data_IF_185567130803
#
_entry.id   IF_185567130803
#
_cell.length_a   1.000
_cell.length_b   1.000
_cell.length_c   1.000
_cell.angle_alpha   90.00
_cell.angle_beta   90.00
_cell.angle_gamma   90.00
#
_symmetry.space_group_name_H-M   'P 1'
#
loop_
_entity.id
_entity.type
_entity.pdbx_description
1 polymer ?
#
# COMPACT_ATOMS: atom_id res chain seq x y z
N UNK A 1 -5.47 23.88 10.50
CA UNK A 1 -5.62 25.26 9.11
C UNK A 1 -7.56 24.34 8.68
N UNK A 2 -8.17 24.77 9.15
CA UNK A 2 -9.46 24.41 8.69
C UNK A 2 -9.90 24.97 7.39
N UNK A 3 -9.81 23.91 5.98
CA UNK A 3 -10.19 24.01 4.83
C UNK A 3 -11.94 24.44 4.90
N UNK A 4 -12.62 25.61 4.91
CA UNK A 4 -13.77 25.63 5.06
C UNK A 4 -14.09 25.68 3.28
N UNK A 5 -14.67 24.50 2.67
CA UNK A 5 -15.53 24.62 1.25
C UNK A 5 -16.54 25.04 1.59
N UNK A 6 -17.21 26.63 0.82
CA UNK A 6 -18.11 27.29 0.55
C UNK A 6 -18.53 27.19 -0.99
N UNK A 7 -19.17 25.73 -1.26
CA UNK A 7 -19.88 25.44 -2.55
C UNK A 7 -20.36 24.09 -2.20
N UNK A 8 -22.03 23.58 -2.50
CA UNK A 8 -22.92 22.54 -2.48
C UNK A 8 -22.74 21.43 -2.63
N UNK A 9 -21.55 20.94 -3.74
CA UNK A 9 -20.31 19.82 -3.93
C UNK A 9 -19.09 20.06 -4.21
N UNK A 10 -18.84 19.26 -2.51
CA UNK A 10 -17.29 19.39 -2.75
C UNK A 10 -16.98 17.93 -2.45
N UNK A 11 -16.56 17.44 -4.20
CA UNK A 11 -16.33 16.22 -4.03
C UNK A 11 -14.61 16.03 -3.59
N UNK A 12 -13.93 15.78 -2.36
CA UNK A 12 -12.74 15.82 -1.80
C UNK A 12 -12.28 14.63 -1.73
N UNK A 13 -11.85 13.92 -2.50
CA UNK A 13 -10.96 12.77 -1.85
C UNK A 13 -9.78 12.82 -0.94
N UNK A 14 -9.49 12.17 0.09
CA UNK A 14 -8.34 12.28 0.65
C UNK A 14 -7.43 11.03 0.62
N UNK A 15 -6.65 11.44 -0.04
CA UNK A 15 -5.41 10.45 -0.80
C UNK A 15 -4.41 10.18 0.45
N UNK A 16 -4.03 9.22 0.75
CA UNK A 16 -2.92 8.86 1.78
C UNK A 16 -1.99 7.93 1.07
N UNK A 17 -0.57 8.41 1.33
CA UNK A 17 0.64 7.74 0.46
C UNK A 17 1.28 7.32 1.75
N UNK A 18 1.41 5.44 1.45
CA UNK A 18 2.45 5.07 2.82
C UNK A 18 3.51 4.28 2.38
N UNK A 19 4.47 4.09 2.39
CA UNK A 19 5.37 3.34 2.36
C UNK A 19 5.15 2.60 3.34
N UNK A 20 5.40 0.93 3.38
CA UNK A 20 5.58 -0.11 4.71
C UNK A 20 6.72 -1.51 4.47
N UNK A 21 6.81 -1.74 5.06
CA UNK A 21 8.29 -2.15 5.03
C UNK A 21 9.55 -2.25 4.51
N UNK A 22 10.36 -3.02 4.60
CA UNK A 22 11.86 -2.49 3.60
C UNK A 22 11.91 -4.16 2.64
N UNK A 23 12.07 -3.38 1.72
CA UNK A 23 12.25 -4.39 0.39
C UNK A 23 13.38 -4.96 0.74
N UNK A 24 13.43 -6.28 0.64
CA UNK A 24 14.91 -7.29 0.13
C UNK A 24 14.95 -7.64 -0.60
N UNK A 25 16.46 -7.76 -1.16
CA UNK A 25 17.26 -8.82 -2.31
C UNK A 25 17.78 -10.15 -2.06
N UNK A 26 18.14 -10.95 -2.97
CA UNK A 26 19.30 -12.03 -2.47
C UNK A 26 20.41 -11.37 -2.91
N UNK A 27 21.58 -11.72 -2.15
CA UNK A 27 23.14 -11.20 -2.23
C UNK A 27 23.26 -12.44 -3.23
N UNK A 28 24.68 -12.30 -3.52
CA UNK A 28 25.55 -13.03 -4.30
C UNK A 28 25.21 -14.47 -3.52
N UNK A 29 25.17 -14.51 -2.23
CA UNK A 29 25.14 -15.95 -1.95
C UNK A 29 23.43 -16.60 -1.64
N UNK A 30 23.20 -15.64 -2.27
CA UNK A 30 21.51 -15.91 -1.86
C UNK A 30 20.79 -15.78 -0.88
N UNK A 31 21.67 -14.55 0.03
CA UNK A 31 20.72 -14.24 1.17
C UNK A 31 19.78 -13.15 1.14
N UNK A 32 19.05 -12.80 1.47
CA UNK A 32 18.22 -12.25 1.47
C UNK A 32 18.53 -10.40 2.33
N UNK A 33 19.00 -9.61 1.56
CA UNK A 33 19.51 -8.49 2.44
C UNK A 33 18.26 -7.06 1.74
N UNK A 34 18.42 -6.44 3.12
CA UNK A 34 17.55 -5.35 3.15
C UNK A 34 18.05 -4.02 2.53
N UNK A 35 17.13 -3.30 1.75
CA UNK A 35 17.67 -2.18 0.53
C UNK A 35 17.51 -1.69 1.47
N UNK A 36 18.74 -0.21 1.10
CA UNK A 36 18.21 0.95 1.78
C UNK A 36 19.65 2.05 0.46
N UNK A 37 19.04 3.05 0.73
CA UNK A 37 19.71 3.74 -0.46
C UNK A 37 21.02 4.68 -0.16
N UNK A 38 21.43 4.91 1.16
CA UNK A 38 22.11 5.45 1.96
C UNK A 38 22.49 4.44 2.84
N UNK A 39 23.97 4.22 3.27
CA UNK A 39 24.56 4.36 4.55
C UNK A 39 25.46 5.16 5.02
N UNK A 40 25.15 4.76 6.54
CA UNK A 40 26.33 5.93 7.16
C UNK A 40 27.62 5.35 7.03
N UNK A 41 28.90 6.26 8.15
CA UNK A 41 30.51 5.24 8.37
C UNK A 41 30.14 4.32 9.13
N UNK A 42 29.45 4.18 9.78
CA UNK A 42 29.47 2.56 10.46
C UNK A 42 28.44 1.06 9.76
N UNK A 43 27.97 1.59 8.43
CA UNK A 43 27.13 0.65 7.38
C UNK A 43 25.68 0.34 8.28
N UNK A 44 24.99 1.60 8.99
CA UNK A 44 23.63 1.26 9.36
C UNK A 44 22.99 2.00 8.30
N UNK A 45 21.85 1.32 7.66
CA UNK A 45 21.11 1.42 6.25
C UNK A 45 20.29 2.56 7.17
N UNK A 46 20.28 3.77 6.51
CA UNK A 46 19.25 5.22 6.89
C UNK A 46 18.49 5.30 6.29
N UNK A 47 17.89 5.22 4.84
CA UNK A 47 16.65 5.87 3.80
C UNK A 47 16.74 4.41 3.64
N UNK A 48 15.51 3.16 4.18
CA UNK A 48 14.99 2.11 3.56
C UNK A 48 14.29 2.39 2.39
N UNK A 49 14.28 1.67 1.54
CA UNK A 49 13.39 1.23 0.19
C UNK A 49 12.17 0.19 0.43
N UNK A 50 11.51 1.18 0.73
CA UNK A 50 9.83 0.62 1.29
C UNK A 50 9.78 -0.75 0.18
N UNK A 51 9.06 -1.99 0.96
CA UNK A 51 8.59 -2.72 0.83
C UNK A 51 7.40 -3.02 -0.30
N UNK A 52 6.26 -2.12 0.43
CA UNK A 52 5.36 -2.13 -0.55
C UNK A 52 4.67 -0.54 -0.42
N UNK A 53 3.95 0.19 -1.83
CA UNK A 53 3.52 1.21 -1.50
C UNK A 53 1.82 1.25 -1.16
N UNK A 54 1.30 1.85 -0.86
CA UNK A 54 0.19 1.46 -0.14
C UNK A 54 -0.54 3.19 -0.39
N UNK A 55 -1.33 3.33 -1.40
CA UNK A 55 -2.41 4.22 -1.72
C UNK A 55 -4.12 3.93 -1.33
N UNK A 56 -4.15 5.08 -0.18
CA UNK A 56 -5.55 4.67 0.42
C UNK A 56 -6.72 5.86 -0.15
N UNK A 57 -7.56 5.65 -0.63
CA UNK A 57 -8.41 6.50 -1.24
C UNK A 57 -9.42 6.20 -0.20
N UNK A 58 -10.19 7.56 0.14
CA UNK A 58 -11.44 7.94 1.11
C UNK A 58 -11.84 9.32 0.61
N UNK A 59 -13.51 8.33 0.12
CA UNK A 59 -14.50 9.80 0.57
C UNK A 59 -15.40 9.90 1.55
N UNK A 60 -14.69 11.55 2.14
CA UNK A 60 -15.58 11.45 3.63
C UNK A 60 -16.61 11.69 3.52
N UNK A 61 -17.52 12.18 1.96
CA UNK A 61 -19.00 12.63 1.71
C UNK A 61 -19.50 10.97 2.44
N UNK A 62 -19.65 10.10 1.49
CA UNK A 62 -19.81 8.76 1.68
C UNK A 62 -19.68 7.90 2.47
N UNK A 63 -18.52 8.36 3.52
CA UNK A 63 -17.35 7.47 4.09
C UNK A 63 -17.05 6.11 3.39
N UNK A 64 -16.93 6.32 2.78
CA UNK A 64 -16.18 4.94 1.55
C UNK A 64 -14.59 5.14 1.12
N UNK A 65 -14.22 3.78 1.38
CA UNK A 65 -13.32 3.95 1.09
C UNK A 65 -12.39 2.54 0.67
N UNK A 66 -10.87 2.70 -0.10
CA UNK A 66 -10.45 1.51 -0.48
C UNK A 66 -8.76 2.39 -0.70
N UNK A 67 -8.34 0.51 -0.05
CA UNK A 67 -6.66 1.29 -0.47
C UNK A 67 -6.21 0.11 -1.27
N UNK A 68 -5.41 0.86 -2.32
CA UNK A 68 -4.02 0.20 -3.25
C UNK A 68 -3.04 -0.60 -2.78
N UNK A 69 -2.54 -1.75 -2.92
CA UNK A 69 -0.92 -1.81 -2.11
C UNK A 69 -0.31 -2.46 -3.45
N UNK A 70 1.07 -2.11 -3.66
CA UNK A 70 2.18 -2.65 -4.72
C UNK A 70 3.17 -3.01 -3.99
N UNK A 71 3.87 -3.64 -4.60
CA UNK A 71 4.93 -4.62 -4.46
C UNK A 71 5.90 -3.86 -5.10
N UNK A 72 6.91 -3.41 -4.00
CA UNK A 72 8.31 -2.90 -5.09
C UNK A 72 9.28 -3.85 -5.21
N UNK A 73 8.98 -4.32 -5.71
CA UNK A 73 10.39 -5.53 -6.23
C UNK A 73 10.23 -6.08 -7.93
N UNK A 74 10.55 -5.42 -8.83
CA UNK A 74 10.29 -6.43 -9.77
C UNK A 74 10.57 -7.44 -10.17
N UNK A 75 11.36 -8.12 -9.41
CA UNK A 75 12.13 -9.71 -9.76
C UNK A 75 11.28 -10.60 -9.01
N UNK A 76 10.27 -10.08 -8.14
CA UNK A 76 9.42 -10.74 -7.23
C UNK A 76 8.59 -11.83 -7.98
N UNK A 77 8.53 -13.71 -7.02
CA UNK A 77 8.04 -14.63 -7.67
C UNK A 77 6.54 -14.52 -6.52
N UNK A 78 5.68 -15.09 -7.47
CA UNK A 78 4.44 -15.76 -6.72
C UNK A 78 4.92 -16.24 -5.19
N UNK A 79 5.56 -17.32 -5.09
CA UNK A 79 5.97 -18.31 -4.10
C UNK A 79 6.77 -16.89 -3.44
N UNK A 80 7.42 -16.34 -3.50
CA UNK A 80 8.07 -14.68 -2.40
C UNK A 80 6.81 -14.34 -2.34
N UNK A 81 6.16 -13.52 -2.76
CA UNK A 81 4.77 -12.92 -2.57
C UNK A 81 3.89 -13.70 -1.51
N UNK A 82 3.61 -15.15 -1.54
CA UNK A 82 2.99 -16.00 -0.66
C UNK A 82 3.77 -16.33 1.06
N UNK A 83 5.37 -16.01 0.85
CA UNK A 83 6.03 -16.53 1.73
C UNK A 83 6.52 -15.27 1.96
N UNK A 84 6.74 -14.67 2.24
CA UNK A 84 7.43 -13.20 2.86
C UNK A 84 6.43 -12.32 3.11
N UNK A 85 4.83 -12.59 3.40
CA UNK A 85 4.35 -11.60 4.04
C UNK A 85 3.94 -10.22 3.03
N UNK A 86 4.04 -10.54 1.66
CA UNK A 86 3.58 -9.22 1.24
C UNK A 86 2.06 -9.05 0.90
N UNK A 87 1.19 -9.69 1.63
CA UNK A 87 -0.28 -9.39 1.43
C UNK A 87 -0.58 -9.46 2.70
N UNK A 88 -1.05 -8.32 3.32
CA UNK A 88 -1.21 -7.51 4.67
C UNK A 88 -2.77 -7.99 4.82
N UNK A 89 -3.53 -8.12 3.99
CA UNK A 89 -4.71 -7.95 4.40
C UNK A 89 -5.43 -8.91 3.20
N UNK A 90 -6.95 -8.85 3.51
CA UNK A 90 -8.00 -9.81 2.33
C UNK A 90 -7.39 -8.93 1.03
N UNK A 91 -7.55 -9.40 -0.46
CA UNK A 91 -7.92 -8.50 -1.32
C UNK A 91 -9.30 -8.62 -1.93
N UNK A 92 -9.70 -7.11 -1.81
CA UNK A 92 -11.01 -6.87 -2.34
C UNK A 92 -11.08 -6.58 -3.46
N UNK A 93 -10.05 -6.94 -4.64
CA UNK A 93 -10.17 -5.92 -5.89
C UNK A 93 -11.22 -6.15 -6.77
N UNK A 94 -11.77 -7.94 -6.61
CA UNK A 94 -12.91 -8.33 -7.14
C UNK A 94 -14.17 -7.73 -6.89
N UNK A 95 -14.02 -6.77 -6.06
CA UNK A 95 -15.48 -6.12 -6.42
C UNK A 95 -15.73 -5.13 -6.20
N UNK A 96 -14.64 -4.15 -7.32
CA UNK A 96 -14.40 -2.61 -7.64
C UNK A 96 -15.00 -2.90 -9.37
N UNK A 97 -16.06 -2.65 -9.47
CA UNK A 97 -17.16 -2.77 -10.85
C UNK A 97 -15.83 -1.81 -12.01
N UNK A 98 -15.28 -0.97 -11.33
CA UNK A 98 -14.71 -0.13 -12.08
C UNK A 98 -13.32 -0.28 -12.59
N UNK A 99 -12.76 -0.86 -11.73
CA UNK A 99 -11.35 -1.51 -11.96
C UNK A 99 -10.77 -2.73 -12.91
N UNK A 100 -10.60 -1.80 -14.03
CA UNK A 100 -10.58 -2.59 -15.55
C UNK A 100 -8.86 -2.98 -15.78
N UNK A 101 -7.63 -3.15 -14.65
CA UNK A 101 -6.66 -3.63 -14.85
C UNK A 101 -6.40 -5.03 -14.16
N UNK A 102 -5.44 -6.10 -14.51
CA UNK A 102 -5.11 -7.07 -13.55
C UNK A 102 -4.25 -7.00 -12.39
N UNK A 103 -4.94 -6.90 -11.46
CA UNK A 103 -3.65 -6.42 -10.29
C UNK A 103 -3.21 -7.23 -9.94
N UNK A 104 -3.25 -8.30 -9.57
CA UNK A 104 -2.61 -9.54 -9.99
C UNK A 104 -1.30 -9.88 -10.49
N UNK A 105 -1.09 -9.46 -11.27
CA UNK A 105 -0.75 -9.17 -13.03
C UNK A 105 0.64 -9.22 -12.89
N UNK A 106 1.67 -10.29 -12.16
CA UNK A 106 3.32 -9.79 -11.73
C UNK A 106 4.27 -9.14 -12.65
N UNK A 107 3.87 -9.25 -14.17
CA UNK A 107 4.82 -8.92 -14.81
C UNK A 107 4.64 -7.19 -15.34
N UNK A 108 3.20 -6.86 -14.89
CA UNK A 108 2.85 -5.64 -14.61
C UNK A 108 2.87 -4.82 -13.61
N UNK A 109 3.51 -5.23 -12.11
CA UNK A 109 3.61 -5.05 -11.21
C UNK A 109 2.22 -5.67 -10.02
N UNK A 110 2.71 -6.35 -8.95
CA UNK A 110 1.84 -7.06 -8.13
C UNK A 110 1.26 -5.79 -7.30
N UNK A 111 -0.26 -6.11 -7.47
CA UNK A 111 -0.50 -4.84 -6.82
C UNK A 111 -2.52 -5.81 -6.33
N UNK A 112 -2.73 -5.15 -5.13
CA UNK A 112 -4.00 -6.24 -4.67
C UNK A 112 -4.78 -4.38 -3.66
N UNK A 113 -6.36 -4.96 -3.56
CA UNK A 113 -7.00 -4.07 -2.92
C UNK A 113 -7.19 -4.75 -1.32
N UNK A 114 -7.30 -3.70 -0.69
CA UNK A 114 -7.40 -3.59 0.30
C UNK A 114 -8.99 -2.90 1.48
N UNK A 115 -9.66 -3.09 2.13
CA UNK A 115 -10.51 -2.87 2.79
C UNK A 115 -9.20 -1.66 3.73
N UNK A 116 -9.93 -0.21 3.99
CA UNK A 116 -9.50 0.64 4.91
C UNK A 116 -9.26 0.43 6.65
N UNK A 117 -10.71 -0.52 6.61
CA UNK A 117 -10.15 -1.33 8.14
C UNK A 117 -9.58 -1.96 8.35
N UNK A 118 -9.37 -3.09 7.63
CA UNK A 118 -8.34 -4.12 7.60
C UNK A 118 -6.91 -3.48 7.86
N UNK A 119 -6.50 -2.65 6.87
CA UNK A 119 -5.30 -1.89 6.13
C UNK A 119 -4.61 -1.34 7.50
N UNK A 120 -5.92 -1.21 8.30
CA UNK A 120 -6.02 0.01 9.77
C UNK A 120 -5.05 -0.91 10.68
N UNK A 121 -5.48 -2.08 10.59
CA UNK A 121 -4.91 -3.00 11.55
C UNK A 121 -3.54 -3.78 11.66
N UNK A 122 -3.20 -3.56 10.33
CA UNK A 122 -1.78 -4.40 9.39
C UNK A 122 -0.70 -2.82 9.93
N UNK A 123 -1.42 -1.61 9.98
CA UNK A 123 -0.07 -0.46 10.34
C UNK A 123 -0.35 -0.01 11.49
N UNK A 124 0.52 0.46 12.54
CA UNK A 124 0.31 0.67 13.56
C UNK A 124 0.39 2.55 13.93
N UNK A 125 0.69 3.37 12.66
CA UNK A 125 0.69 4.54 12.90
C UNK A 125 -0.72 5.09 11.69
N UNK A 126 -1.57 4.06 11.50
CA UNK A 126 -2.49 4.79 10.33
C UNK A 126 -3.57 5.51 11.49
N UNK A 127 -3.71 6.81 10.76
CA UNK A 127 -5.06 7.15 11.71
C UNK A 127 -6.10 7.16 11.46
N UNK A 128 -6.76 6.77 12.72
CA UNK A 128 -8.69 6.53 12.54
C UNK A 128 -8.96 6.99 11.34
N UNK A 129 -9.73 6.30 10.49
CA UNK A 129 -10.57 7.20 9.51
C UNK A 129 -12.04 6.74 9.64
N UNK A 130 -12.91 7.70 9.50
CA UNK A 130 -14.31 7.19 9.57
C UNK A 130 -14.70 6.72 8.15
N UNK A 131 -14.46 5.96 8.21
CA UNK A 131 -14.63 4.79 6.69
C UNK A 131 -15.89 3.36 7.17
N UNK A 132 -17.13 3.88 6.57
CA UNK A 132 -18.34 3.14 6.84
C UNK A 132 -18.30 1.49 5.74
N UNK A 133 -17.92 1.98 4.63
CA UNK A 133 -18.18 0.85 3.41
C UNK A 133 -16.88 1.06 2.44
N UNK A 134 -17.03 0.76 1.29
CA UNK A 134 -16.02 -0.08 0.52
C UNK A 134 -16.56 1.15 -0.63
N UNK A 135 -15.01 1.94 -1.34
CA UNK A 135 -15.56 2.57 -1.99
C UNK A 135 -15.34 2.02 -4.08
N UNK A 136 -16.53 1.82 -4.01
CA UNK A 136 -17.22 1.17 -5.16
C UNK A 136 -17.43 1.96 -6.58
#
# INVERSE_FOLDING_TARGET
>A
MFFSCRSLFCYHLLIYTIPHGVAVLPDVDGTYQPLYLYFDENNNGLIPVPKLYIKAVVDPVSKTGIAFLTVNNPYVTMEEIQEQNYVICEDICDVLDWLTWDPTNIKKGYSYCCNIKDLAKSLDFMPEIDVDDILR
#
